data_IF_584183110409
#
_entry.id   IF_584183110409
#
_cell.length_a   1.000
_cell.length_b   1.000
_cell.length_c   1.000
_cell.angle_alpha   90.00
_cell.angle_beta   90.00
_cell.angle_gamma   90.00
#
_symmetry.space_group_name_H-M   'P 1'
#
loop_
_entity.id
_entity.type
_entity.pdbx_description
1 polymer ?
#
# COMPACT_ATOMS: atom_id res chain seq x y z
N UNK A 1 -23.22 -15.71 -6.90
CA UNK A 1 -22.83 -14.90 -5.63
C UNK A 1 -22.96 -16.82 -4.78
N UNK A 2 -24.09 -17.20 -4.74
CA UNK A 2 -24.29 -18.82 -4.32
C UNK A 2 -23.12 -19.65 -4.21
N UNK A 3 -22.64 -19.91 -5.72
CA UNK A 3 -21.21 -20.68 -5.94
C UNK A 3 -20.11 -20.17 -5.46
N UNK A 4 -19.87 -18.80 -5.38
CA UNK A 4 -18.68 -18.32 -4.75
C UNK A 4 -18.18 -18.44 -3.51
N UNK A 5 -19.22 -18.20 -2.90
CA UNK A 5 -19.78 -18.81 -1.65
C UNK A 5 -19.38 -19.92 -1.22
N UNK A 6 -19.87 -21.38 -1.60
CA UNK A 6 -20.02 -22.64 -1.44
C UNK A 6 -18.37 -22.76 -1.82
N UNK A 7 -17.39 -22.43 -2.48
CA UNK A 7 -16.40 -22.57 -3.12
C UNK A 7 -15.17 -21.95 -1.81
N UNK A 8 -15.42 -20.97 -1.44
CA UNK A 8 -14.80 -19.67 -0.52
C UNK A 8 -15.42 -21.15 0.80
N UNK A 9 -16.33 -21.91 1.15
CA UNK A 9 -16.37 -22.18 2.70
C UNK A 9 -15.78 -23.47 2.34
N UNK A 10 -15.84 -24.28 1.10
CA UNK A 10 -15.16 -25.36 0.61
C UNK A 10 -13.21 -25.67 1.16
N UNK A 11 -13.30 -24.39 0.61
CA UNK A 11 -11.84 -24.35 0.74
C UNK A 11 -11.11 -23.49 2.08
N UNK A 12 -11.57 -22.56 2.47
CA UNK A 12 -10.91 -21.74 3.32
C UNK A 12 -11.98 -21.70 4.67
N UNK A 13 -13.12 -22.53 4.76
CA UNK A 13 -14.11 -22.17 5.60
C UNK A 13 -14.40 -21.02 5.89
N UNK A 14 -14.92 -20.33 7.53
CA UNK A 14 -15.40 -19.16 8.22
C UNK A 14 -14.25 -18.26 8.38
N UNK A 15 -13.27 -18.94 8.37
CA UNK A 15 -12.03 -17.96 9.35
C UNK A 15 -11.54 -17.12 8.52
N UNK A 16 -11.61 -16.13 8.82
CA UNK A 16 -10.82 -14.58 7.76
C UNK A 16 -9.82 -14.01 8.74
N UNK A 17 -8.52 -13.98 8.05
CA UNK A 17 -7.13 -13.54 8.18
C UNK A 17 -7.00 -12.14 7.63
N UNK A 18 -6.38 -11.10 8.58
CA UNK A 18 -5.48 -10.44 8.04
C UNK A 18 -4.42 -10.17 8.31
N UNK A 19 -3.75 -9.19 7.68
CA UNK A 19 -2.01 -8.95 8.39
C UNK A 19 -2.01 -7.28 7.81
N UNK A 20 -1.82 -7.26 9.24
CA UNK A 20 -1.17 -5.69 9.38
C UNK A 20 -0.45 -4.66 8.75
N UNK A 21 -0.49 -3.87 7.70
CA UNK A 21 0.68 -3.60 6.88
C UNK A 21 0.39 -1.87 7.26
N UNK A 22 2.17 -1.28 7.54
CA UNK A 22 2.23 -0.03 7.34
C UNK A 22 2.42 -0.04 5.38
N UNK A 23 1.55 1.52 4.86
CA UNK A 23 1.91 1.76 3.74
C UNK A 23 2.90 3.26 3.66
N UNK A 24 3.63 2.88 2.71
CA UNK A 24 5.09 3.67 2.33
C UNK A 24 4.82 3.84 1.26
N UNK A 25 4.89 5.51 0.55
CA UNK A 25 4.70 5.69 -0.51
C UNK A 25 5.98 6.60 -0.95
N UNK A 26 7.06 5.96 -1.66
CA UNK A 26 8.63 6.16 -1.83
C UNK A 26 8.47 7.33 -2.62
N UNK A 27 7.38 7.17 -3.50
CA UNK A 27 6.91 8.06 -4.40
C UNK A 27 5.77 8.06 -4.97
N UNK A 28 5.87 9.27 -5.44
CA UNK A 28 4.29 9.75 -6.18
C UNK A 28 4.22 9.92 -7.31
N UNK A 29 5.43 10.16 -8.19
CA UNK A 29 5.55 10.00 -9.35
C UNK A 29 5.29 9.16 -9.99
N UNK A 30 4.68 9.10 -11.75
CA UNK A 30 4.06 7.93 -12.40
C UNK A 30 4.69 8.23 -13.57
N UNK A 31 4.88 7.88 -14.30
CA UNK A 31 5.44 7.90 -15.98
C UNK A 31 3.72 8.05 -16.54
N UNK A 32 2.58 6.82 -15.81
CA UNK A 32 1.70 6.62 -16.63
C UNK A 32 0.31 7.49 -16.10
N UNK A 33 -0.26 7.77 -17.05
CA UNK A 33 -1.39 9.00 -16.71
C UNK A 33 -2.80 8.31 -16.92
N UNK A 34 -3.14 7.16 -15.93
CA UNK A 34 -4.50 6.67 -15.54
C UNK A 34 -5.20 7.46 -15.34
N UNK A 35 -6.65 7.70 -15.85
CA UNK A 35 -8.15 8.51 -15.56
C UNK A 35 -8.36 8.26 -14.07
N UNK A 36 -8.11 6.86 -13.46
CA UNK A 36 -8.63 6.10 -11.81
C UNK A 36 -7.79 6.63 -11.14
N UNK A 37 -6.57 7.04 -11.28
CA UNK A 37 -5.51 7.07 -10.57
C UNK A 37 -5.29 8.72 -9.84
N UNK A 38 -6.04 8.43 -8.50
CA UNK A 38 -5.62 9.50 -6.96
C UNK A 38 -4.04 9.97 -6.93
N UNK A 39 -3.20 8.74 -6.82
CA UNK A 39 -2.07 8.49 -5.96
C UNK A 39 -1.02 9.11 -6.75
N UNK A 40 -0.84 9.08 -8.06
CA UNK A 40 0.04 10.22 -8.86
C UNK A 40 -0.25 11.30 -8.81
N UNK A 41 1.11 12.36 -8.86
CA UNK A 41 0.95 13.50 -8.52
C UNK A 41 2.11 13.72 -9.91
N UNK A 42 1.58 15.18 -9.93
CA UNK A 42 2.41 16.32 -10.76
C UNK A 42 4.05 16.37 -9.91
N UNK A 43 4.84 16.45 -10.60
CA UNK A 43 6.36 17.39 -9.86
C UNK A 43 6.13 18.46 -9.39
N UNK A 44 5.66 19.31 -9.72
CA UNK A 44 5.20 20.77 -9.37
C UNK A 44 4.65 20.58 -8.14
N UNK A 45 3.71 19.26 -7.80
CA UNK A 45 2.82 19.36 -6.22
C UNK A 45 3.43 18.66 -5.00
N UNK A 46 4.97 18.11 -5.60
CA UNK A 46 5.76 17.26 -4.52
C UNK A 46 6.67 18.28 -3.94
N UNK A 47 7.29 18.33 -2.82
CA UNK A 47 7.81 19.22 -1.97
C UNK A 47 9.12 18.19 -2.33
N UNK A 48 9.03 16.65 -2.15
CA UNK A 48 10.26 15.83 -2.15
C UNK A 48 9.98 14.78 -3.67
N UNK A 49 10.18 14.23 -4.53
CA UNK A 49 10.46 13.41 -5.42
C UNK A 49 10.16 11.75 -5.02
N UNK A 50 11.59 11.40 -3.76
CA UNK A 50 11.39 10.63 -3.38
C UNK A 50 11.14 10.66 -1.53
N UNK A 51 11.01 10.21 -0.86
CA UNK A 51 10.99 10.05 0.37
C UNK A 51 12.69 9.40 0.81
N UNK A 52 13.03 10.34 1.87
CA UNK A 52 14.61 9.71 2.34
C UNK A 52 14.39 8.48 3.07
N UNK A 53 15.64 7.90 3.32
CA UNK A 53 16.06 6.44 4.28
C UNK A 53 15.12 6.87 5.78
N UNK A 54 15.83 8.03 5.93
CA UNK A 54 15.13 8.46 7.52
C UNK A 54 13.70 8.56 7.63
N UNK A 55 12.89 9.05 6.74
CA UNK A 55 11.59 9.34 6.38
C UNK A 55 11.04 7.93 6.83
N UNK A 56 11.51 6.99 5.35
CA UNK A 56 10.49 5.61 5.19
C UNK A 56 11.15 5.06 6.43
N UNK A 57 12.23 4.93 7.27
CA UNK A 57 12.67 4.25 8.84
C UNK A 57 11.53 4.94 10.19
N UNK A 58 11.15 6.61 9.83
CA UNK A 58 10.03 6.85 10.85
C UNK A 58 8.82 6.52 10.40
N UNK A 59 8.21 5.91 9.23
CA UNK A 59 7.03 5.54 9.04
C UNK A 59 6.67 4.09 9.45
N UNK A 60 8.01 3.37 8.93
CA UNK A 60 7.80 2.06 9.38
C UNK A 60 7.78 1.74 10.93
N UNK A 61 9.05 2.69 11.59
CA UNK A 61 8.57 2.26 12.60
C UNK A 61 7.60 2.76 13.37
N UNK A 62 6.59 3.84 13.22
CA UNK A 62 5.47 3.90 13.55
C UNK A 62 4.45 3.30 13.41
N UNK A 63 4.30 2.55 11.95
CA UNK A 63 3.50 1.24 11.62
C UNK A 63 3.75 0.15 12.92
N UNK A 64 5.16 0.11 13.05
CA UNK A 64 5.17 -1.11 13.84
C UNK A 64 4.70 -1.14 15.28
N UNK A 65 4.78 0.41 15.98
CA UNK A 65 4.70 0.77 16.86
C UNK A 65 2.74 0.81 17.11
N UNK A 66 2.15 0.76 16.28
CA UNK A 66 0.68 0.25 16.03
C UNK A 66 0.17 -1.10 15.56
N UNK A 67 1.09 -1.72 15.56
CA UNK A 67 0.95 -3.25 15.63
C UNK A 67 1.04 -3.53 14.19
N UNK A 68 1.51 -2.93 13.09
CA UNK A 68 1.54 -3.26 12.26
C UNK A 68 3.18 -4.81 12.17
N UNK A 69 3.22 -5.79 11.08
CA UNK A 69 4.04 -6.73 10.82
C UNK A 69 4.85 -6.96 9.62
N UNK A 70 3.81 -6.50 8.53
CA UNK A 70 4.27 -5.89 7.63
C UNK A 70 4.54 -4.45 6.78
N UNK A 71 5.52 -4.03 5.93
CA UNK A 71 5.47 -2.68 5.41
C UNK A 71 5.05 -3.01 3.79
N UNK A 72 4.42 -2.06 3.40
CA UNK A 72 3.41 -1.99 1.81
C UNK A 72 4.45 -0.90 1.08
N UNK A 73 5.88 -1.12 0.34
CA UNK A 73 6.29 -0.50 -0.68
C UNK A 73 5.44 0.30 -1.48
N UNK A 74 5.05 1.66 -1.93
CA UNK A 74 4.46 2.10 -3.03
C UNK A 74 4.45 3.09 -3.82
N UNK A 75 5.07 3.01 -5.16
CA UNK A 75 5.59 3.74 -5.80
C UNK A 75 4.46 3.67 -7.16
N UNK A 76 4.66 4.89 -7.58
CA UNK A 76 4.14 4.52 -9.31
C UNK A 76 5.48 4.40 -10.41
N UNK A 77 4.79 3.75 -11.88
CA UNK A 77 5.80 2.99 -12.58
C UNK A 77 6.79 4.48 -12.62
N UNK A 78 8.45 3.77 -12.49
CA UNK A 78 9.26 4.66 -13.48
C UNK A 78 9.19 5.41 -14.87
#
# INVERSE_FOLDING_TARGET
>A
MARAREIRDQRHGTRITFSPKVFIPLTMLCRDSCGYCTFAQPPARLESPFLSPEQVLKIAKQGARNGCHEALFTLGEA
#
